data_IF_979825355208
#
_entry.id   IF_979825355208
#
_cell.length_a   1.000
_cell.length_b   1.000
_cell.length_c   1.000
_cell.angle_alpha   90.00
_cell.angle_beta   90.00
_cell.angle_gamma   90.00
#
_symmetry.space_group_name_H-M   'P 1'
#
loop_
_entity.id
_entity.type
_entity.pdbx_description
1 polymer ?
#
# COMPACT_ATOMS: atom_id res chain seq x y z
N UNK A 1 -11.47 1.39 -10.01
CA UNK A 1 -10.38 0.79 -8.82
C UNK A 1 -11.10 1.39 -7.77
N UNK A 2 -11.84 0.68 -6.58
CA UNK A 2 -11.64 1.60 -5.57
C UNK A 2 -10.62 1.70 -4.36
N UNK A 3 -10.93 2.59 -3.63
CA UNK A 3 -9.85 2.75 -2.35
C UNK A 3 -9.75 1.12 -1.55
N UNK A 4 -11.24 0.44 -1.37
CA UNK A 4 -11.48 -0.91 -0.37
C UNK A 4 -10.43 -1.90 -1.49
N UNK A 5 -10.48 -1.74 -2.74
CA UNK A 5 -9.31 -2.61 -3.30
C UNK A 5 -8.08 -2.54 -3.31
N UNK A 6 -7.69 -1.44 -3.26
CA UNK A 6 -6.67 -1.20 -2.74
C UNK A 6 -6.10 -1.21 -1.47
N UNK A 7 -6.74 -1.59 -0.60
CA UNK A 7 -6.61 -1.37 0.68
C UNK A 7 -6.54 -3.09 0.88
N UNK A 8 -7.13 -3.76 0.09
CA UNK A 8 -7.24 -5.06 0.53
C UNK A 8 -6.11 -5.62 -0.38
N UNK A 9 -5.95 -5.40 -1.38
CA UNK A 9 -4.18 -6.02 -2.17
C UNK A 9 -2.80 -5.01 -1.37
N UNK A 10 -3.20 -4.32 -0.62
CA UNK A 10 -2.23 -4.03 0.13
C UNK A 10 -1.82 -4.76 1.20
N UNK A 11 -3.26 -5.44 2.04
CA UNK A 11 -3.18 -6.13 2.70
C UNK A 11 -1.91 -7.14 2.23
N UNK A 12 -2.90 -7.89 1.51
CA UNK A 12 -2.80 -9.13 0.77
C UNK A 12 -0.83 -8.98 1.13
N UNK A 13 -0.10 -8.16 0.26
CA UNK A 13 0.88 -7.82 -0.15
C UNK A 13 2.03 -8.02 1.00
N UNK A 14 1.26 -7.09 2.05
CA UNK A 14 2.20 -7.02 3.62
C UNK A 14 1.91 -7.93 4.44
N UNK A 15 1.24 -8.91 4.28
CA UNK A 15 0.91 -10.22 4.74
C UNK A 15 2.21 -10.90 4.29
N UNK A 16 2.23 -11.17 2.88
CA UNK A 16 3.28 -11.95 2.51
C UNK A 16 4.66 -11.79 2.66
N UNK A 17 5.16 -10.49 2.56
CA UNK A 17 6.25 -10.18 2.89
C UNK A 17 6.52 -9.74 4.57
N UNK A 18 5.26 -9.72 5.54
CA UNK A 18 5.88 -9.47 6.34
C UNK A 18 5.51 -11.53 7.18
N UNK A 19 5.42 -12.24 6.37
CA UNK A 19 5.31 -13.47 6.82
C UNK A 19 3.86 -13.82 8.10
N UNK A 20 3.03 -13.27 7.53
CA UNK A 20 1.84 -12.91 8.80
C UNK A 20 -0.05 -13.20 8.08
N UNK A 21 -0.59 -13.65 8.76
CA UNK A 21 -2.34 -13.61 8.51
C UNK A 21 -2.74 -12.30 7.62
N UNK A 22 -3.29 -12.32 6.72
CA UNK A 22 -4.08 -11.42 6.43
C UNK A 22 -4.94 -10.59 7.43
N UNK A 23 -5.59 -11.13 8.28
CA UNK A 23 -6.23 -10.66 9.59
C UNK A 23 -5.63 -9.88 10.69
N UNK A 24 -4.32 -10.32 10.52
CA UNK A 24 -3.56 -9.36 11.55
C UNK A 24 -2.69 -8.22 11.32
N UNK A 25 -2.93 -7.85 10.07
CA UNK A 25 -2.72 -6.67 9.83
C UNK A 25 -3.85 -5.39 9.59
N UNK A 26 -3.33 -4.47 10.80
CA UNK A 26 -4.15 -3.36 11.05
C UNK A 26 -3.96 -2.50 10.18
N UNK A 27 -4.95 -1.99 9.28
CA UNK A 27 -4.88 -0.87 7.80
C UNK A 27 -4.51 0.14 8.73
N UNK A 28 -4.98 0.82 10.10
CA UNK A 28 -4.72 2.22 10.59
C UNK A 28 -3.51 1.93 11.14
N UNK A 29 -2.81 0.81 11.48
CA UNK A 29 -0.71 1.06 11.95
C UNK A 29 -0.27 1.53 10.66
N UNK A 30 0.55 2.55 11.83
CA UNK A 30 1.81 2.36 10.97
C UNK A 30 2.75 1.45 10.33
N UNK A 31 3.03 1.15 9.26
CA UNK A 31 3.93 0.63 8.60
C UNK A 31 4.78 0.30 9.29
N UNK A 32 6.04 1.27 10.27
CA UNK A 32 7.16 0.99 11.35
C UNK A 32 6.47 0.11 12.15
N UNK A 33 5.49 0.29 12.79
CA UNK A 33 4.81 -0.72 13.93
C UNK A 33 4.70 -2.35 13.54
N UNK A 34 4.30 -2.23 12.05
CA UNK A 34 3.89 -3.98 11.78
C UNK A 34 5.18 -4.11 11.04
N UNK A 35 6.36 -3.40 11.46
CA UNK A 35 7.53 -4.15 10.89
C UNK A 35 8.13 -3.93 9.91
N UNK A 36 7.80 -3.12 9.09
CA UNK A 36 7.83 -2.78 7.27
C UNK A 36 9.53 -2.52 7.67
N UNK A 37 10.60 -2.85 6.89
CA UNK A 37 11.53 -2.17 6.58
C UNK A 37 11.88 -1.28 5.38
N UNK A 38 12.87 -1.22 4.92
CA UNK A 38 13.34 -0.48 3.63
C UNK A 38 13.11 -1.78 2.34
N UNK A 39 13.65 -2.49 2.90
CA UNK A 39 13.64 -3.90 1.76
C UNK A 39 12.08 -4.34 1.52
N UNK A 40 11.43 -4.47 2.24
CA UNK A 40 9.57 -4.47 2.36
C UNK A 40 9.36 -3.65 1.98
N UNK A 41 9.18 -2.35 2.18
CA UNK A 41 8.43 -1.05 1.33
C UNK A 41 8.79 -1.21 -0.12
N UNK A 42 10.04 -1.55 -0.78
CA UNK A 42 10.31 -1.42 -2.10
C UNK A 42 9.47 -2.37 -2.42
N UNK A 43 9.59 -3.59 -1.86
CA UNK A 43 9.07 -5.03 -2.35
C UNK A 43 7.01 -4.66 -2.76
N UNK A 44 6.61 -4.16 -1.32
CA UNK A 44 5.16 -3.75 -1.64
C UNK A 44 5.16 -2.50 -2.46
N UNK A 45 5.96 -1.82 -2.80
CA UNK A 45 5.59 -0.89 -3.87
C UNK A 45 6.08 -1.36 -5.27
N UNK A 46 6.75 -2.35 -5.31
CA UNK A 46 6.73 -2.74 -6.96
C UNK A 46 5.51 -3.75 -7.48
N UNK A 47 5.01 -4.26 -6.23
CA UNK A 47 3.99 -5.03 -5.85
C UNK A 47 2.51 -4.16 -6.91
N UNK A 48 2.78 -3.31 -6.18
CA UNK A 48 1.54 -2.17 -6.06
C UNK A 48 1.94 -1.21 -7.50
N UNK A 49 3.03 -0.95 -7.98
CA UNK A 49 3.25 -0.14 -8.76
C UNK A 49 2.52 -1.55 -10.35
N UNK A 50 2.86 -2.81 -10.17
CA UNK A 50 2.57 -3.32 -11.11
C UNK A 50 1.16 -3.44 -11.42
N UNK A 51 0.31 -4.10 -9.98
CA UNK A 51 -0.72 -4.20 -10.14
C UNK A 51 -1.80 -3.19 -10.31
N UNK A 52 -1.68 -2.24 -9.91
CA UNK A 52 -2.36 -1.26 -10.70
C UNK A 52 -1.86 0.41 -11.54
N UNK A 53 -0.42 -0.25 -12.34
CA UNK A 53 0.05 0.44 -13.48
C UNK A 53 0.08 1.65 -12.85
N UNK A 54 0.69 2.31 -11.37
CA UNK A 54 1.28 3.31 -10.89
C UNK A 54 2.68 3.08 -11.23
N UNK A 55 3.02 4.72 -10.77
CA UNK A 55 4.30 4.98 -10.60
C UNK A 55 4.25 5.60 -9.13
N UNK A 56 5.27 4.53 -8.31
CA UNK A 56 5.16 5.09 -6.29
C UNK A 56 6.76 5.54 -6.16
N UNK A 57 7.06 6.07 -5.41
CA UNK A 57 8.33 6.15 -4.60
C UNK A 57 8.05 5.84 -3.40
N UNK A 58 9.38 5.40 -2.44
CA UNK A 58 9.56 5.16 -1.33
C UNK A 58 8.95 6.21 -0.39
N UNK A 59 8.81 7.49 -0.76
CA UNK A 59 8.40 8.72 -0.14
C UNK A 59 6.99 8.20 0.41
N UNK A 60 6.11 7.81 -0.87
CA UNK A 60 4.29 7.71 -0.61
C UNK A 60 4.65 6.77 0.98
N UNK A 61 5.28 5.77 0.70
CA UNK A 61 5.05 5.00 2.11
C UNK A 61 5.16 5.95 3.83
N UNK A 62 6.25 6.76 3.26
CA UNK A 62 6.46 7.72 4.78
C UNK A 62 5.55 9.03 4.77
N UNK A 63 4.84 9.65 3.79
CA UNK A 63 3.78 10.47 3.63
C UNK A 63 2.76 10.29 4.00
N UNK A 64 2.60 8.82 3.53
CA UNK A 64 1.03 8.21 3.78
C UNK A 64 1.27 6.80 4.45
N UNK A 65 1.34 7.02 5.78
CA UNK A 65 2.34 5.80 6.54
C UNK A 65 1.58 4.89 7.28
N UNK A 66 0.04 4.30 6.74
CA UNK A 66 -0.58 3.11 7.22
C UNK A 66 -1.39 2.69 5.62
N UNK A 67 -1.59 1.65 6.26
CA UNK A 67 -2.49 1.03 4.51
C UNK A 67 -4.13 2.19 4.37
N UNK A 68 -4.65 2.60 5.20
CA UNK A 68 -6.00 3.41 5.12
C UNK A 68 -5.33 4.74 4.40
N UNK A 69 -4.14 5.33 5.05
CA UNK A 69 -3.68 6.81 4.04
C UNK A 69 -2.43 6.18 2.93
N UNK A 70 -2.58 5.34 2.69
CA UNK A 70 -1.73 4.86 1.81
C UNK A 70 -2.73 4.64 0.39
N UNK A 71 -3.80 3.92 0.45
CA UNK A 71 -4.71 3.50 -0.33
C UNK A 71 -5.87 4.71 -0.64
N UNK A 72 -6.07 5.06 0.07
CA UNK A 72 -6.66 6.49 -0.19
C UNK A 72 -5.99 7.38 -1.16
N UNK A 73 -4.56 7.87 -0.91
CA UNK A 73 -3.81 8.46 -1.70
C UNK A 73 -3.35 7.97 -3.39
N UNK A 74 -3.57 6.01 -3.09
CA UNK A 74 -3.31 5.66 -4.60
C UNK A 74 -5.22 5.96 -4.68
N UNK A 75 -5.81 5.84 -4.45
CA UNK A 75 -7.23 5.94 -4.90
C UNK A 75 -7.67 7.40 -5.68
N UNK A 76 -6.67 8.11 -5.34
CA UNK A 76 -7.38 9.61 -5.09
C UNK A 76 -6.20 9.66 -6.90
N UNK A 77 -5.31 9.19 -6.85
CA UNK A 77 -4.25 9.07 -8.31
C UNK A 77 -4.98 8.30 -8.93
N UNK A 78 -5.79 7.51 -8.66
CA UNK A 78 -6.00 6.44 -10.18
C UNK A 78 -7.43 7.02 -10.32
N UNK A 79 -7.98 8.32 -9.49
CA UNK A 79 -9.42 9.09 -10.02
C UNK A 79 -8.64 9.96 -11.19
N UNK A 80 -7.77 11.04 -10.59
CA UNK A 80 -7.34 11.99 -11.51
C UNK A 80 -6.53 11.31 -12.79
N UNK A 81 -6.10 10.33 -12.93
CA UNK A 81 -5.42 9.94 -14.12
C UNK A 81 -6.60 9.32 -15.24
N UNK A 82 -7.88 8.89 -14.44
CA UNK A 82 -8.86 8.16 -15.02
C UNK A 82 -9.69 9.48 -15.78
N UNK A 83 -9.97 10.63 -15.11
CA UNK A 83 -10.31 12.21 -15.23
C UNK A 83 -9.53 12.78 -16.55
N UNK A 84 -8.60 12.31 -16.39
CA UNK A 84 -7.51 13.43 -17.59
C UNK A 84 -8.10 12.80 -18.90
#
# INVERSE_FOLDING_TARGET
>A
MTREQISDFCVVSLAKVLRMPTNRIETKAKFSRLGLDSAMVVYVMMELEEEFDLELSTDDFYDYPSVDELSRHLAEKLAQRSAA
#
